data_IF_703380048234
#
_entry.id   IF_703380048234
#
_cell.length_a   1.000
_cell.length_b   1.000
_cell.length_c   1.000
_cell.angle_alpha   90.00
_cell.angle_beta   90.00
_cell.angle_gamma   90.00
#
_symmetry.space_group_name_H-M   'P 1'
#
loop_
_entity.id
_entity.type
_entity.pdbx_description
1 polymer ?
#
# COMPACT_ATOMS: atom_id res chain seq x y z
N UNK A 1 19.29 -0.06 8.51
CA UNK A 1 17.72 0.32 8.31
C UNK A 1 16.66 0.62 9.50
N UNK A 2 16.94 0.13 10.86
CA UNK A 2 15.76 0.31 11.85
C UNK A 2 16.33 2.13 12.25
N UNK A 3 17.77 2.26 12.27
CA UNK A 3 18.16 3.61 12.38
C UNK A 3 17.73 4.70 11.37
N UNK A 4 17.56 3.46 10.52
CA UNK A 4 17.28 5.25 9.47
C UNK A 4 15.75 5.36 9.53
N UNK A 5 15.12 4.22 9.38
CA UNK A 5 13.48 4.48 9.38
C UNK A 5 12.89 5.77 10.77
N UNK A 6 13.76 4.81 11.76
CA UNK A 6 13.58 6.08 13.36
C UNK A 6 14.11 7.75 12.77
N UNK A 7 15.17 8.18 11.76
CA UNK A 7 15.56 9.24 11.59
C UNK A 7 14.31 9.45 10.62
N UNK A 8 13.84 8.56 9.97
CA UNK A 8 12.72 8.97 8.70
C UNK A 8 11.31 9.58 9.23
N UNK A 9 11.15 8.26 10.17
CA UNK A 9 9.51 9.00 11.26
C UNK A 9 10.07 10.55 12.33
N UNK A 10 11.07 10.54 12.29
CA UNK A 10 11.49 12.12 13.18
C UNK A 10 11.39 12.99 12.17
N UNK A 11 11.86 13.11 10.85
CA UNK A 11 12.01 14.29 9.85
C UNK A 11 10.51 14.23 9.32
N UNK A 12 10.04 13.59 8.84
CA UNK A 12 8.27 12.94 8.59
C UNK A 12 7.34 13.71 9.43
N UNK A 13 7.41 13.53 10.56
CA UNK A 13 6.54 14.29 11.65
C UNK A 13 6.54 15.87 11.90
N UNK A 14 7.89 16.01 11.35
CA UNK A 14 8.21 17.73 11.53
C UNK A 14 8.27 18.27 10.14
N UNK A 15 8.56 17.38 9.03
CA UNK A 15 8.18 18.64 7.69
C UNK A 15 6.46 17.97 7.34
N UNK A 16 5.86 16.90 7.23
CA UNK A 16 4.52 16.85 6.62
C UNK A 16 3.63 17.58 7.66
N UNK A 17 2.58 18.23 7.09
CA UNK A 17 1.44 18.78 7.18
C UNK A 17 -0.13 18.35 7.10
N UNK A 18 -1.14 18.08 7.71
CA UNK A 18 -2.28 17.49 7.40
C UNK A 18 -2.91 17.59 5.99
N UNK A 19 -2.63 18.72 5.22
CA UNK A 19 -2.66 18.66 3.92
C UNK A 19 -2.18 18.21 3.01
N UNK A 20 -0.58 17.32 3.86
CA UNK A 20 -0.08 16.82 2.41
C UNK A 20 -0.88 15.14 2.13
N UNK A 21 -0.19 14.40 0.97
CA UNK A 21 -0.48 12.84 1.22
C UNK A 21 1.10 12.55 1.12
N UNK A 22 0.82 11.15 1.71
CA UNK A 22 2.07 10.47 1.56
C UNK A 22 2.03 9.41 1.00
N UNK A 23 2.86 9.27 0.12
CA UNK A 23 3.19 7.24 -0.74
C UNK A 23 4.21 7.08 0.03
N UNK A 24 4.12 5.87 0.25
CA UNK A 24 5.24 4.33 1.16
C UNK A 24 5.23 3.36 -0.17
N UNK A 25 6.59 3.47 -1.07
CA UNK A 25 6.18 2.67 -1.92
C UNK A 25 7.65 1.51 -0.51
N UNK A 26 7.51 0.25 -0.70
CA UNK A 26 8.17 -0.78 -0.18
C UNK A 26 8.65 -2.09 -1.07
N UNK A 27 9.39 -1.84 -1.80
CA UNK A 27 9.90 -2.91 -2.67
C UNK A 27 11.03 -4.15 -1.88
N UNK A 28 10.66 -5.16 -1.10
CA UNK A 28 11.83 -6.17 -0.47
C UNK A 28 10.99 -7.37 -0.29
N UNK A 29 11.92 -7.93 0.86
CA UNK A 29 11.73 -9.82 0.81
C UNK A 29 10.68 -8.74 2.23
N UNK A 30 9.48 -10.05 2.56
CA UNK A 30 8.70 -9.52 3.85
C UNK A 30 8.74 -11.06 4.24
N UNK A 31 8.89 -11.29 5.83
CA UNK A 31 8.53 -12.59 6.59
C UNK A 31 7.84 -12.50 7.63
N UNK A 32 6.83 -13.80 7.90
CA UNK A 32 6.07 -14.05 8.23
C UNK A 32 6.02 -15.21 9.66
N UNK A 33 6.35 -15.03 11.29
CA UNK A 33 6.11 -15.31 12.51
C UNK A 33 5.29 -16.44 12.24
N UNK A 34 5.29 -17.82 11.54
CA UNK A 34 4.05 -18.85 11.89
C UNK A 34 3.16 -18.76 13.10
N UNK A 35 4.18 -19.10 14.82
CA UNK A 35 3.50 -18.59 15.92
C UNK A 35 2.63 -17.71 16.43
N UNK A 36 3.08 -16.25 16.21
CA UNK A 36 2.62 -15.12 16.12
C UNK A 36 1.62 -14.37 14.99
N UNK A 37 1.91 -14.96 13.94
CA UNK A 37 1.18 -14.30 12.47
C UNK A 37 1.63 -12.48 12.24
N UNK A 38 2.61 -12.74 12.78
CA UNK A 38 2.93 -10.82 13.08
C UNK A 38 4.21 -11.18 11.78
N UNK A 39 3.40 -10.21 10.70
CA UNK A 39 4.58 -10.04 9.37
C UNK A 39 5.68 -9.21 9.57
N UNK A 40 6.77 -9.05 9.26
CA UNK A 40 7.94 -8.30 9.19
C UNK A 40 8.54 -7.69 7.68
N UNK A 41 8.79 -6.73 7.32
CA UNK A 41 9.64 -6.14 6.05
C UNK A 41 11.35 -6.62 6.59
N UNK A 42 11.79 -7.10 5.59
CA UNK A 42 13.57 -7.40 5.59
C UNK A 42 14.34 -6.04 4.56
N UNK A 43 14.90 -5.46 5.94
CA UNK A 43 16.19 -4.20 5.63
C UNK A 43 16.98 -4.94 4.64
N UNK A 44 17.99 -4.16 4.38
CA UNK A 44 19.42 -5.23 3.13
C UNK A 44 20.21 -5.41 4.22
N UNK A 45 19.78 -4.65 5.62
CA UNK A 45 20.35 -5.36 6.99
C UNK A 45 19.90 -6.75 7.72
N UNK A 46 18.69 -7.04 7.28
CA UNK A 46 18.00 -8.09 7.73
C UNK A 46 18.88 -9.36 7.99
N UNK A 47 18.78 -10.02 9.15
CA UNK A 47 19.87 -11.50 8.81
C UNK A 47 18.43 -12.53 9.48
N UNK A 48 18.83 -13.60 8.33
CA UNK A 48 17.84 -15.01 8.04
C UNK A 48 17.68 -15.48 9.72
N UNK A 49 16.78 -15.83 10.36
CA UNK A 49 16.91 -16.65 11.38
C UNK A 49 16.71 -15.62 12.82
N UNK A 50 16.85 -14.09 12.51
CA UNK A 50 16.90 -13.29 13.25
C UNK A 50 16.01 -12.48 12.94
N UNK A 51 14.65 -12.11 14.10
CA UNK A 51 13.96 -11.51 13.95
C UNK A 51 13.97 -10.17 14.59
N UNK A 52 14.51 -9.69 15.38
CA UNK A 52 15.16 -8.80 16.26
C UNK A 52 15.84 -7.83 15.31
N UNK A 53 16.39 -8.50 13.89
CA UNK A 53 17.12 -7.50 12.94
C UNK A 53 15.85 -6.85 12.04
N UNK A 54 14.41 -7.63 11.92
CA UNK A 54 13.55 -7.18 10.87
C UNK A 54 12.75 -6.13 11.52
N UNK A 55 11.60 -5.74 10.50
CA UNK A 55 10.58 -4.65 10.98
C UNK A 55 9.48 -5.11 11.19
N UNK A 56 9.55 -5.19 12.50
CA UNK A 56 7.76 -5.94 12.32
C UNK A 56 6.40 -4.88 11.84
N UNK A 57 5.30 -5.48 11.28
CA UNK A 57 4.79 -4.31 10.27
C UNK A 57 3.81 -3.54 11.39
N UNK A 58 3.71 -3.84 12.43
CA UNK A 58 2.94 -3.36 13.39
C UNK A 58 3.98 -2.06 13.89
N UNK A 59 5.16 -1.65 14.30
CA UNK A 59 6.26 -0.92 13.99
C UNK A 59 5.95 0.40 12.76
N UNK A 60 5.93 -0.50 11.78
CA UNK A 60 5.27 0.55 10.50
C UNK A 60 4.07 1.17 11.05
N UNK A 61 3.20 0.49 11.28
CA UNK A 61 1.87 1.13 11.63
C UNK A 61 1.57 1.50 12.43
N UNK A 62 2.48 2.03 13.89
CA UNK A 62 2.61 2.92 14.67
C UNK A 62 3.13 4.35 14.37
N UNK A 63 4.23 4.53 13.17
CA UNK A 63 5.01 5.03 12.58
C UNK A 63 3.87 6.12 11.84
N UNK A 64 3.62 4.85 11.16
CA UNK A 64 1.96 5.57 10.16
C UNK A 64 0.82 6.13 10.98
N UNK A 65 0.35 5.99 11.93
CA UNK A 65 -0.59 6.38 12.57
C UNK A 65 -0.22 7.96 13.57
N UNK A 66 1.41 8.20 13.76
CA UNK A 66 1.82 9.34 14.21
C UNK A 66 2.47 10.06 13.49
N UNK A 67 2.19 10.03 12.23
CA UNK A 67 2.30 11.22 11.02
C UNK A 67 1.41 11.81 10.75
N UNK A 68 1.61 13.41 10.60
CA UNK A 68 0.46 14.67 10.62
C UNK A 68 -0.46 14.37 9.19
N UNK A 69 0.43 14.22 7.87
CA UNK A 69 -0.08 13.47 6.56
C UNK A 69 -1.96 13.19 6.79
N UNK A 70 -2.74 13.55 6.12
CA UNK A 70 -4.19 13.14 6.31
C UNK A 70 -4.35 11.62 5.60
N UNK A 71 -3.63 11.75 4.24
CA UNK A 71 -3.88 10.76 3.40
C UNK A 71 -2.66 9.98 3.41
N UNK A 72 -2.24 8.62 3.71
CA UNK A 72 -1.30 7.64 3.50
C UNK A 72 -1.44 6.27 2.97
N UNK A 73 -0.78 6.27 1.93
CA UNK A 73 -0.67 4.67 1.06
C UNK A 73 0.39 4.38 0.62
N UNK A 74 0.59 2.99 1.34
CA UNK A 74 1.36 2.06 1.35
C UNK A 74 1.26 1.40 0.41
N UNK A 75 2.31 1.44 -0.56
CA UNK A 75 2.34 0.31 -1.73
C UNK A 75 3.39 -0.52 -1.54
N UNK A 76 2.85 -2.29 -1.04
CA UNK A 76 4.17 -2.54 -0.84
C UNK A 76 3.91 -4.08 -1.73
N UNK A 77 5.36 -4.04 -2.45
CA UNK A 77 5.46 -4.80 -3.28
C UNK A 77 6.57 -6.21 -2.73
N UNK A 78 5.89 -7.19 -1.74
CA UNK A 78 6.86 -7.79 -0.72
C UNK A 78 6.00 -9.10 -0.23
N UNK A 79 6.37 -9.85 -0.21
CA UNK A 79 5.83 -11.69 0.41
C UNK A 79 5.17 -11.09 1.94
N UNK A 80 4.05 -11.67 2.23
CA UNK A 80 3.57 -11.46 3.61
C UNK A 80 3.18 -9.99 3.31
N UNK A 81 2.89 -9.00 3.03
CA UNK A 81 2.66 -7.84 2.94
C UNK A 81 0.95 -7.92 3.32
N UNK A 82 0.28 -8.66 3.07
CA UNK A 82 -1.07 -8.67 3.19
C UNK A 82 -1.46 -8.82 4.96
N UNK A 83 -0.68 -9.12 5.99
CA UNK A 83 -0.26 -8.91 6.98
C UNK A 83 -0.71 -7.75 7.82
N UNK A 84 -0.16 -6.48 7.19
CA UNK A 84 -0.29 -5.22 7.54
C UNK A 84 -2.03 -4.92 7.04
N UNK A 85 -2.96 -5.71 6.80
CA UNK A 85 -4.39 -4.85 6.71
C UNK A 85 -5.41 -5.90 7.39
N UNK A 86 -6.33 -4.95 7.41
CA UNK A 86 -7.93 -5.88 7.62
C UNK A 86 -8.55 -6.14 6.89
N UNK A 87 -9.28 -6.66 6.91
CA UNK A 87 -10.04 -7.44 5.64
C UNK A 87 -11.33 -6.63 5.57
N UNK A 88 -11.30 -6.05 4.09
CA UNK A 88 -12.48 -5.40 3.57
C UNK A 88 -12.54 -4.03 3.60
N UNK A 89 -12.26 -3.26 2.68
CA UNK A 89 -12.62 -1.51 2.90
C UNK A 89 -13.98 -2.21 2.19
N UNK A 90 -15.47 -1.02 2.72
CA UNK A 90 -16.31 -0.52 1.80
C UNK A 90 -16.55 -0.16 0.74
N UNK A 91 -17.05 -1.27 0.12
CA UNK A 91 -17.32 -1.19 -1.50
C UNK A 91 -17.96 0.19 -1.72
N UNK A 92 -17.66 1.45 -2.26
CA UNK A 92 -18.26 2.40 -2.71
C UNK A 92 -19.50 1.53 -3.96
N UNK A 93 -20.65 1.84 -3.73
CA UNK A 93 -21.52 1.40 -4.93
C UNK A 93 -21.81 2.07 -5.84
N UNK A 94 -20.60 2.58 -6.29
CA UNK A 94 -20.75 4.35 -6.95
C UNK A 94 -21.59 5.13 -6.80
N UNK A 95 -21.61 6.26 -7.82
CA UNK A 95 -22.11 7.18 -7.53
C UNK A 95 -22.58 7.50 -8.55
N UNK A 96 -24.44 8.00 -8.43
CA UNK A 96 -25.72 8.06 -9.53
C UNK A 96 -25.50 9.08 -10.21
N UNK A 97 -24.44 10.47 -9.40
CA UNK A 97 -24.85 11.61 -10.47
C UNK A 97 -23.30 12.39 -9.90
N UNK A 98 -22.95 13.16 -10.85
CA UNK A 98 -21.57 13.87 -10.39
C UNK A 98 -21.99 14.89 -8.98
N UNK A 99 -23.36 15.33 -8.33
CA UNK A 99 -23.12 15.82 -7.03
C UNK A 99 -23.07 14.79 -6.02
N UNK A 100 -23.38 13.62 -6.09
CA UNK A 100 -23.45 12.71 -5.45
C UNK A 100 -21.72 12.11 -5.14
N UNK A 101 -21.07 12.10 -6.35
CA UNK A 101 -19.59 11.97 -6.75
C UNK A 101 -18.89 13.13 -6.21
N UNK A 102 -18.90 14.15 -6.45
CA UNK A 102 -18.39 15.36 -5.50
C UNK A 102 -18.28 15.47 -4.37
N UNK A 103 -19.55 15.02 -3.62
CA UNK A 103 -19.69 15.34 -1.95
C UNK A 103 -19.32 13.99 -1.42
N UNK A 104 -19.01 12.90 -2.56
CA UNK A 104 -18.19 11.58 -1.92
C UNK A 104 -16.82 12.40 -1.69
N UNK A 105 -16.63 12.23 -2.49
CA UNK A 105 -14.87 12.96 -3.12
C UNK A 105 -14.32 14.13 -1.69
N UNK A 106 -15.16 14.49 -1.33
CA UNK A 106 -15.08 15.69 -0.43
C UNK A 106 -14.95 15.31 1.03
N UNK A 107 -16.27 14.85 1.02
CA UNK A 107 -15.95 13.60 2.45
C UNK A 107 -14.72 12.69 2.81
N UNK A 108 -14.17 12.24 1.99
CA UNK A 108 -13.31 11.05 1.93
C UNK A 108 -11.98 12.14 1.65
N UNK A 109 -11.92 13.41 1.39
CA UNK A 109 -10.78 14.18 1.49
C UNK A 109 -10.61 14.98 2.95
N UNK A 110 -12.13 14.76 3.61
CA UNK A 110 -11.76 15.58 5.04
C UNK A 110 -11.64 14.14 5.78
N UNK A 111 -11.48 12.94 5.78
CA UNK A 111 -11.21 12.26 6.24
C UNK A 111 -9.83 11.37 6.43
N UNK A 112 -9.13 10.76 7.34
CA UNK A 112 -8.42 10.46 7.54
C UNK A 112 -7.87 9.04 6.85
N UNK A 113 -7.11 8.86 5.72
CA UNK A 113 -6.54 7.74 4.73
C UNK A 113 -5.23 6.94 5.58
N UNK A 114 -5.31 5.80 5.96
CA UNK A 114 -4.02 5.22 5.71
C UNK A 114 -4.74 3.27 5.15
N UNK A 115 -4.07 3.39 3.69
CA UNK A 115 -4.37 1.99 3.31
C UNK A 115 -3.13 1.72 2.64
N UNK A 116 -3.35 0.43 2.26
CA UNK A 116 -2.04 -0.17 1.49
C UNK A 116 -2.83 -1.06 0.88
N UNK A 117 -2.15 -1.18 -0.77
CA UNK A 117 -2.21 -1.71 -1.82
C UNK A 117 -1.08 -2.77 -1.51
N UNK A 118 -0.94 -4.16 -1.94
CA UNK A 118 -0.13 -4.84 -1.44
C UNK A 118 -0.33 -5.73 -2.98
N UNK A 119 0.72 -6.41 -2.84
CA UNK A 119 1.46 -7.27 -4.31
C UNK A 119 0.44 -8.63 -3.83
N UNK A 120 0.18 -9.14 -2.65
CA UNK A 120 -0.63 -10.02 -2.25
C UNK A 120 0.09 -11.60 -2.70
N UNK A 121 -0.56 -12.06 -1.53
CA UNK A 121 0.30 -13.83 -1.86
C UNK A 121 0.84 -14.13 -0.64
N UNK A 122 0.99 -15.17 -0.36
CA UNK A 122 2.04 -16.23 0.53
C UNK A 122 3.10 -16.67 -0.02
N UNK A 123 3.21 -16.49 -1.16
CA UNK A 123 4.56 -16.95 -2.04
C UNK A 123 5.43 -15.43 -3.11
N UNK A 124 6.90 -16.50 -2.99
CA UNK A 124 7.51 -15.07 -3.40
C UNK A 124 6.92 -14.93 -4.83
N UNK A 125 7.05 -13.57 -4.80
CA UNK A 125 6.84 -13.18 -6.45
C UNK A 125 7.83 -13.37 -7.28
N UNK A 126 7.75 -13.76 -8.61
CA UNK A 126 9.33 -13.63 -9.12
C UNK A 126 9.58 -12.51 -9.53
N UNK A 127 11.12 -12.42 -9.30
CA UNK A 127 11.72 -11.15 -10.17
C UNK A 127 11.82 -11.10 -11.55
N UNK A 128 11.65 -12.12 -12.41
CA UNK A 128 11.98 -12.39 -13.54
C UNK A 128 10.51 -12.20 -14.46
N UNK A 129 9.64 -11.29 -14.67
CA UNK A 129 9.41 -10.97 -16.19
C UNK A 129 10.38 -10.09 -16.98
N UNK A 130 11.56 -10.07 -17.07
CA UNK A 130 12.42 -9.29 -18.04
C UNK A 130 12.50 -8.26 -18.30
N UNK A 131 12.18 -7.24 -17.14
CA UNK A 131 12.32 -5.62 -17.01
C UNK A 131 12.66 -4.78 -15.99
N UNK A 132 13.63 -5.16 -15.00
CA UNK A 132 13.91 -4.87 -13.78
C UNK A 132 12.79 -4.56 -12.58
N UNK A 133 11.39 -4.86 -13.31
CA UNK A 133 10.49 -4.46 -12.32
C UNK A 133 9.59 -5.73 -11.93
N UNK A 134 9.06 -6.09 -11.16
CA UNK A 134 7.79 -6.85 -10.72
C UNK A 134 6.46 -6.90 -11.73
N UNK A 135 6.10 -7.91 -11.81
CA UNK A 135 4.75 -7.51 -12.45
C UNK A 135 3.63 -6.31 -12.13
N UNK A 136 3.55 -6.69 -10.31
CA UNK A 136 2.60 -5.64 -9.36
C UNK A 136 3.45 -3.98 -9.77
N UNK A 137 4.53 -4.39 -9.52
CA UNK A 137 5.13 -2.65 -9.47
C UNK A 137 4.81 -2.54 -11.48
N UNK A 138 5.30 -2.60 -12.26
CA UNK A 138 4.82 -2.46 -13.70
C UNK A 138 2.96 -2.37 -13.81
N UNK A 139 2.25 -2.68 -13.05
CA UNK A 139 0.62 -2.97 -13.16
C UNK A 139 0.28 -1.40 -11.98
N UNK A 140 1.03 -1.41 -11.86
CA UNK A 140 1.40 0.06 -10.69
C UNK A 140 1.42 1.63 -11.16
N UNK A 141 2.55 1.47 -12.09
CA UNK A 141 3.35 2.48 -12.91
C UNK A 141 2.34 2.31 -13.99
N UNK A 142 1.97 1.82 -14.84
CA UNK A 142 1.13 1.69 -16.00
C UNK A 142 -0.38 2.57 -15.50
N UNK A 143 -0.94 2.48 -14.49
CA UNK A 143 -1.79 2.68 -14.02
C UNK A 143 -2.07 4.08 -13.53
N UNK A 144 -0.94 4.51 -13.00
CA UNK A 144 -0.34 5.85 -12.62
C UNK A 144 0.06 6.99 -13.61
N UNK A 145 0.92 6.20 -14.77
CA UNK A 145 0.97 6.94 -15.99
C UNK A 145 -0.06 6.90 -17.45
N UNK A 146 -0.99 5.98 -17.18
CA UNK A 146 -2.33 6.28 -17.99
C UNK A 146 -3.28 6.82 -17.36
N UNK A 147 -2.82 7.70 -16.35
CA UNK A 147 -3.98 8.57 -14.85
C UNK A 147 -4.15 9.82 -16.06
N UNK A 148 -5.79 10.00 -16.27
CA UNK A 148 -5.66 11.30 -16.73
C UNK A 148 -7.28 11.67 -16.31
N UNK A 149 -7.19 11.47 -15.08
CA UNK A 149 -8.83 11.76 -14.02
C UNK A 149 -8.34 11.65 -12.81
N UNK A 150 -8.92 12.03 -11.76
CA UNK A 150 -8.76 11.43 -10.14
C UNK A 150 -8.82 10.12 -10.25
N UNK A 151 -7.68 9.50 -9.73
CA UNK A 151 -7.65 7.79 -9.32
C UNK A 151 -7.63 8.01 -8.03
N UNK A 152 -8.71 7.31 -7.28
CA UNK A 152 -9.16 7.06 -6.14
C UNK A 152 -8.14 5.28 -5.94
N UNK A 153 -7.84 5.06 -4.58
CA UNK A 153 -6.45 3.96 -4.31
C UNK A 153 -7.56 2.80 -4.78
N UNK A 154 -8.76 2.86 -4.55
CA UNK A 154 -10.11 1.61 -4.81
C UNK A 154 -9.90 1.31 -6.24
N UNK A 155 -9.67 2.25 -7.00
CA UNK A 155 -9.85 2.15 -8.75
C UNK A 155 -8.73 1.68 -9.22
N UNK A 156 -7.28 2.47 -8.66
CA UNK A 156 -5.96 2.01 -8.54
C UNK A 156 -5.90 0.67 -8.51
N UNK A 157 -6.51 -0.01 -7.60
CA UNK A 157 -6.36 -1.35 -6.90
C UNK A 157 -7.54 -2.16 -8.11
N UNK A 158 -8.67 -2.16 -8.42
CA UNK A 158 -9.01 -2.41 -9.70
C UNK A 158 -8.32 -2.66 -11.06
N UNK A 159 -7.78 -1.33 -11.56
CA UNK A 159 -6.82 -1.44 -12.73
C UNK A 159 -5.31 -2.72 -12.46
N UNK A 160 -4.74 -2.61 -11.66
CA UNK A 160 -3.60 -3.43 -10.79
C UNK A 160 -4.07 -4.36 -11.03
N UNK A 161 -5.21 -5.06 -10.23
CA UNK A 161 -5.49 -7.04 -9.68
C UNK A 161 -6.11 -6.89 -11.19
N UNK A 162 -6.72 -6.29 -12.35
CA UNK A 162 -7.16 -6.96 -13.75
C UNK A 162 -5.75 -6.98 -14.32
N UNK A 163 -4.74 -6.10 -14.29
CA UNK A 163 -3.43 -6.59 -15.19
C UNK A 163 -2.67 -7.54 -14.70
N UNK A 164 -2.42 -7.42 -13.38
CA UNK A 164 -1.64 -8.66 -12.54
C UNK A 164 -2.61 -10.12 -12.91
N UNK A 165 -4.26 -10.04 -12.76
CA UNK A 165 -4.78 -11.64 -12.85
C UNK A 165 -4.62 -11.97 -14.60
N UNK A 166 -4.78 -10.95 -15.86
CA UNK A 166 -4.23 -11.65 -16.80
C UNK A 166 -2.82 -12.00 -17.08
N UNK A 167 -1.76 -11.36 -16.58
CA UNK A 167 -0.62 -11.77 -16.71
C UNK A 167 -0.08 -13.10 -15.75
N UNK A 168 -0.77 -13.40 -14.72
CA UNK A 168 -0.94 -14.32 -13.92
C UNK A 168 -0.95 -15.58 -14.57
N UNK A 169 -2.52 -15.23 -15.56
CA UNK A 169 -3.05 -16.64 -15.67
C UNK A 169 -2.01 -17.43 -17.62
N UNK A 170 -1.37 -16.15 -17.74
CA UNK A 170 -0.66 -16.62 -19.41
C UNK A 170 0.87 -17.25 -18.26
N UNK A 171 1.26 -17.08 -17.36
CA UNK A 171 2.28 -17.47 -16.13
C UNK A 171 1.97 -18.67 -15.44
N UNK A 172 0.95 -19.07 -15.04
CA UNK A 172 0.65 -19.61 -14.18
C UNK A 172 0.87 -19.21 -12.59
N UNK A 173 0.81 -18.26 -12.45
CA UNK A 173 1.49 -17.15 -11.24
C UNK A 173 0.29 -17.37 -10.33
N UNK A 174 0.42 -17.44 -8.84
CA UNK A 174 -0.58 -17.05 -8.09
C UNK A 174 -0.52 -15.20 -7.19
N UNK A 175 -0.59 -14.73 -8.12
CA UNK A 175 -0.49 -13.67 -7.54
C UNK A 175 -1.72 -12.82 -7.28
N UNK A 176 -2.16 -11.93 -5.95
CA UNK A 176 -3.69 -11.54 -5.77
C UNK A 176 -3.41 -10.67 -5.32
N UNK A 177 -3.65 -9.37 -5.54
CA UNK A 177 -2.91 -7.79 -5.18
C UNK A 177 -4.52 -7.45 -4.17
N UNK A 178 -4.14 -6.93 -2.60
CA UNK A 178 -5.04 -6.52 -1.97
C UNK A 178 -4.88 -5.05 -1.62
N UNK A 179 -5.90 -4.41 -1.02
CA UNK A 179 -6.20 -3.44 -1.25
C UNK A 179 -7.11 -3.02 0.05
N UNK A 180 -6.45 -2.28 1.56
CA UNK A 180 -7.64 -2.13 2.74
C UNK A 180 -7.00 -1.34 3.52
N UNK A 181 -7.84 -0.94 4.69
CA UNK A 181 -7.04 0.01 5.88
C UNK A 181 -5.67 -0.55 6.37
N UNK A 182 -4.57 -0.07 6.92
CA UNK A 182 -3.83 -0.72 7.93
C UNK A 182 -4.16 -0.59 8.74
N UNK A 183 -3.82 -2.17 9.45
CA UNK A 183 -4.54 -2.40 10.92
C UNK A 183 -3.30 -1.30 12.09
N UNK A 184 -4.27 -0.75 13.26
CA UNK A 184 -3.46 0.66 14.16
C UNK A 184 -3.17 1.20 13.29
N UNK A 185 -3.03 1.44 12.16
CA UNK A 185 -2.41 2.75 11.29
C UNK A 185 -3.51 4.08 11.66
N UNK A 186 -4.88 4.00 12.74
CA UNK A 186 -5.84 5.51 12.32
C UNK A 186 -6.41 5.58 11.37
N UNK A 187 -6.97 4.76 10.55
CA UNK A 187 -7.74 5.13 9.15
C UNK A 187 -8.90 5.15 9.76
N UNK A 188 -9.51 6.13 9.45
CA UNK A 188 -11.26 6.55 9.35
C UNK A 188 -11.99 6.07 8.19
N UNK A 189 -12.24 7.02 7.45
CA UNK A 189 -13.26 6.96 6.13
C UNK A 189 -12.47 7.58 4.86
N UNK A 190 -11.36 7.93 5.42
CA UNK A 190 -10.69 8.34 4.05
C UNK A 190 -10.12 7.58 2.90
N UNK A 191 -9.45 8.41 1.81
CA UNK A 191 -9.04 7.49 0.81
C UNK A 191 -8.08 8.54 0.41
N UNK A 192 -7.13 8.13 -0.54
CA UNK A 192 -6.08 8.23 -1.28
C UNK A 192 -6.24 8.08 -2.69
N UNK A 193 -6.36 9.77 -3.10
CA UNK A 193 -6.39 10.02 -4.20
C UNK A 193 -5.27 10.85 -5.37
N UNK A 194 -5.17 10.48 -6.62
CA UNK A 194 -3.93 10.77 -7.56
C UNK A 194 -4.65 12.08 -8.28
N UNK A 195 -4.35 13.20 -8.26
CA UNK A 195 -4.74 13.83 -9.37
C UNK A 195 -4.39 13.89 -10.89
N UNK A 196 -4.87 13.82 -11.43
CA UNK A 196 -4.01 13.76 -13.26
C UNK A 196 -2.85 14.88 -13.07
N UNK A 197 -1.93 14.66 -14.14
CA UNK A 197 -0.72 15.68 -14.47
C UNK A 197 -1.99 16.84 -15.26
N UNK A 198 -1.66 17.93 -14.56
CA UNK A 198 -1.90 18.99 -15.40
C UNK A 198 -1.05 18.97 -16.86
#
# INVERSE_FOLDING_TARGET
FKRGLNGVDEQMREELKPEDNLMVYFAGHGEIDQASKQGYWLGVDARQGQPSSWIPNRAVSDILNAIPARHVLVVADSCYSGAMTRASVPRFAGAQDDAQWSAWVKSMNQSRSRTALTSGGLAPVPDSAGGGNSLFARAVLNALEDNNQLLEGQKLFREVTATVAMAAAESNLLQAPEYAPIQFAGHEAGEFCFAPKG
#
